data_IF_412368103536
#
_entry.id   IF_412368103536
#
_cell.length_a   1.000
_cell.length_b   1.000
_cell.length_c   1.000
_cell.angle_alpha   90.00
_cell.angle_beta   90.00
_cell.angle_gamma   90.00
#
_symmetry.space_group_name_H-M   'P 1'
#
loop_
_entity.id
_entity.type
_entity.pdbx_description
1 polymer ?
#
# COMPACT_ATOMS: atom_id res chain seq x y z
N UNK A 1 13.41 -10.51 18.14
CA UNK A 1 13.42 -9.70 19.33
C UNK A 1 13.06 -8.05 18.97
N UNK A 2 12.44 -7.68 19.61
CA UNK A 2 12.31 -6.03 18.95
C UNK A 2 13.23 -5.30 19.78
N UNK A 3 14.35 -4.46 18.70
CA UNK A 3 15.40 -3.39 19.11
C UNK A 3 14.94 -2.19 19.67
N UNK A 4 15.40 -1.96 20.76
CA UNK A 4 14.98 -0.25 20.89
C UNK A 4 16.28 0.24 21.12
N UNK A 5 16.26 0.81 20.21
CA UNK A 5 18.07 1.68 19.99
C UNK A 5 17.82 3.00 20.57
N UNK A 6 18.89 3.39 21.04
CA UNK A 6 18.90 4.99 21.30
C UNK A 6 19.28 5.70 20.23
N UNK A 7 19.31 6.91 20.25
CA UNK A 7 19.92 7.95 18.92
C UNK A 7 20.84 7.73 18.52
N UNK A 8 21.57 7.52 19.09
CA UNK A 8 23.08 7.29 18.47
C UNK A 8 23.31 5.56 17.78
N UNK A 9 22.53 4.69 18.52
CA UNK A 9 22.76 3.31 17.52
C UNK A 9 21.19 3.30 15.93
N UNK A 10 20.88 4.14 16.13
CA UNK A 10 19.71 4.72 14.98
C UNK A 10 20.60 5.45 14.47
N UNK A 11 21.47 6.17 14.43
CA UNK A 11 22.29 7.14 13.32
C UNK A 11 22.86 6.25 12.62
N UNK A 12 23.60 5.09 13.36
CA UNK A 12 24.55 4.28 12.54
C UNK A 12 23.45 3.25 11.98
N UNK A 13 22.03 2.59 12.40
CA UNK A 13 21.59 1.45 11.44
C UNK A 13 20.87 2.62 10.45
N UNK A 14 20.51 3.79 10.56
CA UNK A 14 20.54 4.79 9.16
C UNK A 14 21.00 5.12 8.39
N UNK A 15 22.60 5.02 8.76
CA UNK A 15 24.10 4.80 8.08
C UNK A 15 23.98 3.02 7.13
N UNK A 16 23.85 2.54 8.26
CA UNK A 16 23.54 0.87 7.47
C UNK A 16 22.97 0.68 6.15
N UNK A 17 21.39 1.23 6.49
CA UNK A 17 20.14 1.55 5.82
C UNK A 17 20.65 2.27 4.30
N UNK A 18 21.07 2.82 4.48
CA UNK A 18 21.51 3.86 3.30
C UNK A 18 22.19 3.31 2.50
N UNK A 19 23.67 2.46 3.03
CA UNK A 19 25.12 1.75 2.53
C UNK A 19 24.14 0.21 2.11
N UNK A 20 22.92 -0.48 2.24
CA UNK A 20 22.11 -1.23 1.37
C UNK A 20 22.47 -2.55 2.55
N UNK A 21 22.65 -2.26 3.81
CA UNK A 21 23.79 -3.25 4.04
C UNK A 21 22.61 -3.50 5.69
N UNK A 22 21.53 -2.85 5.94
CA UNK A 22 20.29 -3.06 6.52
C UNK A 22 19.41 -2.68 6.01
N UNK A 23 18.04 -3.51 6.33
CA UNK A 23 16.15 -2.77 5.83
C UNK A 23 15.60 -3.21 6.54
N UNK A 24 14.26 -1.97 6.88
CA UNK A 24 13.06 -1.67 7.56
C UNK A 24 12.90 -2.23 7.28
N UNK A 25 11.54 -2.71 7.72
CA UNK A 25 9.94 -3.79 7.09
C UNK A 25 9.39 -3.14 8.08
N UNK A 26 8.20 -2.37 8.01
CA UNK A 26 7.03 -1.83 8.15
C UNK A 26 5.96 -2.92 7.40
N UNK A 27 4.84 -3.43 8.76
CA UNK A 27 3.84 -3.76 7.11
C UNK A 27 3.11 -2.80 6.60
N UNK A 28 2.35 -3.17 5.55
CA UNK A 28 1.68 -1.94 4.83
C UNK A 28 0.25 -2.12 5.16
N UNK A 29 -0.44 -2.66 6.05
CA UNK A 29 -1.64 -2.30 7.28
C UNK A 29 -1.38 -1.12 7.84
N UNK A 30 -0.10 -1.08 8.88
CA UNK A 30 0.15 -0.17 9.64
C UNK A 30 0.57 1.28 9.15
N UNK A 31 1.38 1.41 7.82
CA UNK A 31 1.65 2.18 6.94
C UNK A 31 0.45 2.87 6.37
N UNK A 32 -0.27 2.25 6.03
CA UNK A 32 -1.74 3.03 5.57
C UNK A 32 -2.46 3.19 6.62
N UNK A 33 -2.41 3.23 7.33
CA UNK A 33 -3.36 3.08 9.13
C UNK A 33 -3.16 4.90 9.40
N UNK A 34 -1.22 4.64 9.75
CA UNK A 34 -0.75 6.27 9.83
C UNK A 34 -1.51 7.40 8.99
N UNK A 35 -1.12 6.84 7.37
CA UNK A 35 -1.86 8.20 6.63
C UNK A 35 -3.42 8.34 6.31
N UNK A 36 -3.88 7.40 6.97
CA UNK A 36 -5.48 7.25 6.60
C UNK A 36 -5.84 8.08 8.35
N UNK A 37 -5.50 7.46 9.18
CA UNK A 37 -6.31 7.61 10.91
C UNK A 37 -5.31 8.64 11.57
N UNK A 38 -3.89 8.97 11.37
CA UNK A 38 -3.35 9.85 12.47
C UNK A 38 -3.29 10.82 11.26
N UNK A 39 -3.59 12.31 12.10
CA UNK A 39 -3.70 13.48 11.57
C UNK A 39 -2.26 13.71 10.85
N UNK A 40 -2.12 14.87 9.93
CA UNK A 40 -1.00 15.34 9.23
C UNK A 40 -0.26 16.14 10.67
N UNK A 41 -0.85 17.39 11.07
CA UNK A 41 0.05 17.61 12.41
C UNK A 41 0.44 17.02 13.22
N UNK A 42 -0.55 15.84 13.90
CA UNK A 42 0.40 15.05 14.69
C UNK A 42 1.49 14.09 14.57
N UNK A 43 1.77 13.69 13.27
CA UNK A 43 3.08 13.68 12.38
C UNK A 43 3.94 14.99 12.29
N UNK A 44 3.55 15.94 12.26
CA UNK A 44 4.55 17.12 12.17
C UNK A 44 4.95 17.45 13.67
N UNK A 45 4.23 17.34 14.76
CA UNK A 45 4.37 17.59 15.51
C UNK A 45 5.05 16.95 16.35
N UNK A 46 4.91 15.52 15.89
CA UNK A 46 6.06 14.83 16.90
C UNK A 46 7.26 14.14 15.88
N UNK A 47 7.32 14.46 14.57
CA UNK A 47 8.66 13.72 13.77
C UNK A 47 8.82 14.97 13.11
N UNK A 48 8.59 16.49 13.30
CA UNK A 48 9.01 17.53 12.82
C UNK A 48 9.24 18.11 11.13
N UNK A 49 8.25 16.70 10.81
CA UNK A 49 8.11 16.82 9.26
C UNK A 49 6.64 16.73 9.25
N UNK A 50 6.54 17.63 7.55
CA UNK A 50 4.59 17.75 7.17
C UNK A 50 5.02 16.09 6.32
N UNK A 51 3.99 15.85 6.11
CA UNK A 51 3.96 14.41 5.19
C UNK A 51 2.35 14.76 4.89
N UNK A 52 2.04 15.84 4.40
CA UNK A 52 0.40 16.46 4.33
C UNK A 52 0.34 16.27 2.70
N UNK A 53 1.38 16.05 1.90
CA UNK A 53 1.03 16.09 0.33
C UNK A 53 1.13 14.20 -0.10
N UNK A 54 2.25 13.36 0.59
CA UNK A 54 2.20 12.04 1.07
C UNK A 54 0.60 11.69 1.39
N UNK A 55 -0.19 11.94 2.60
CA UNK A 55 -1.28 11.70 3.02
C UNK A 55 -2.24 11.97 1.89
N UNK A 56 -2.37 12.79 1.25
CA UNK A 56 -3.38 13.51 0.37
C UNK A 56 -2.92 12.62 -0.99
N UNK A 57 -1.85 12.13 -0.91
CA UNK A 57 -1.91 11.48 -2.48
C UNK A 57 -2.25 9.87 -2.20
N UNK A 58 -2.34 8.95 -0.68
CA UNK A 58 -2.97 7.96 -0.33
C UNK A 58 -4.27 8.35 -0.79
N UNK A 59 -4.58 9.23 0.10
CA UNK A 59 -6.34 9.27 0.26
C UNK A 59 -6.64 9.25 -1.34
N UNK A 60 -6.18 9.90 -2.38
CA UNK A 60 -6.37 10.35 -3.91
C UNK A 60 -6.61 8.54 -4.06
N UNK A 61 -5.42 8.28 -4.26
CA UNK A 61 -5.46 7.02 -4.46
C UNK A 61 -6.10 5.91 -4.49
N UNK A 62 -6.48 6.12 -2.58
CA UNK A 62 -7.84 4.97 -1.99
C UNK A 62 -8.99 5.65 -3.02
N UNK A 63 -9.28 6.87 -2.52
CA UNK A 63 -10.88 7.53 -3.44
C UNK A 63 -10.99 6.97 -4.82
N UNK A 64 -10.01 6.93 -5.62
CA UNK A 64 -9.89 6.82 -6.84
C UNK A 64 -10.17 5.45 -7.14
N UNK A 65 -9.54 4.71 -6.61
CA UNK A 65 -9.66 2.99 -7.07
C UNK A 65 -11.20 2.75 -6.15
N UNK A 66 -12.20 3.07 -5.31
CA UNK A 66 -13.48 3.21 -5.06
C UNK A 66 -14.33 3.58 -6.23
N UNK A 67 -13.82 4.71 -6.28
CA UNK A 67 -14.41 5.00 -8.03
C UNK A 67 -14.55 4.39 -9.17
N UNK A 68 -13.13 3.68 -9.49
CA UNK A 68 -13.27 2.59 -10.56
C UNK A 68 -14.03 1.85 -10.54
N UNK A 69 -14.15 1.25 -9.19
CA UNK A 69 -15.14 -0.10 -8.63
C UNK A 69 -16.49 0.34 -8.93
N UNK A 70 -16.55 1.95 -8.86
CA UNK A 70 -18.31 2.01 -8.77
C UNK A 70 -18.72 2.05 -10.11
N UNK A 71 -17.95 3.16 -11.23
CA UNK A 71 -17.66 2.91 -12.64
C UNK A 71 -17.65 1.58 -12.94
N UNK A 72 -17.04 0.38 -12.90
CA UNK A 72 -16.83 -1.06 -13.13
C UNK A 72 -18.43 -1.55 -12.77
N UNK A 73 -19.19 -1.02 -11.86
CA UNK A 73 -20.52 -1.69 -11.42
C UNK A 73 -21.44 -1.22 -12.04
N UNK A 74 -21.50 0.19 -12.37
CA UNK A 74 -22.73 0.92 -13.33
C UNK A 74 -21.88 -0.12 -14.84
N UNK A 75 -21.10 -0.33 -15.10
CA UNK A 75 -20.85 -0.76 -16.44
C UNK A 75 -21.22 -2.29 -16.32
N UNK A 76 -21.46 -3.09 -15.90
CA UNK A 76 -21.85 -4.39 -15.30
C UNK A 76 -23.37 -4.56 -15.39
N UNK A 77 -24.01 -3.42 -14.80
CA UNK A 77 -25.38 -3.13 -14.94
C UNK A 77 -25.96 -2.96 -16.26
N UNK A 78 -25.14 -1.83 -17.08
CA UNK A 78 -25.32 -1.67 -18.42
C UNK A 78 -25.27 -3.19 -19.31
N UNK A 79 -23.92 -3.74 -19.26
CA UNK A 79 -23.76 -5.08 -19.79
C UNK A 79 -24.43 -6.06 -19.78
N UNK A 80 -25.09 -6.20 -18.75
CA UNK A 80 -25.84 -7.53 -18.13
C UNK A 80 -27.22 -6.63 -18.20
N UNK A 81 -27.69 -6.39 -17.92
CA UNK A 81 -28.93 -6.08 -17.77
C UNK A 81 -29.91 -6.18 -16.23
N UNK A 82 -30.91 -7.60 -16.11
CA UNK A 82 -31.31 -7.94 -15.06
C UNK A 82 -30.02 -9.36 -14.72
N UNK A 83 -29.22 -9.57 -15.38
CA UNK A 83 -28.18 -10.40 -15.03
C UNK A 83 -27.23 -9.91 -14.15
N UNK A 84 -27.26 -8.41 -14.00
CA UNK A 84 -26.68 -7.89 -12.53
C UNK A 84 -26.84 -7.84 -11.39
N UNK A 85 -27.88 -8.25 -11.66
CA UNK A 85 -28.69 -8.86 -10.02
C UNK A 85 -27.59 -9.94 -9.51
N UNK A 86 -27.07 -10.27 -10.33
CA UNK A 86 -25.85 -11.63 -9.78
C UNK A 86 -24.66 -11.11 -9.93
N UNK A 87 -24.00 -10.45 -11.26
CA UNK A 87 -23.31 -10.38 -11.60
C UNK A 87 -22.23 -9.14 -10.42
N UNK A 88 -23.18 -8.08 -10.43
CA UNK A 88 -22.52 -7.33 -9.72
C UNK A 88 -22.45 -7.45 -8.25
N UNK A 89 -23.06 -8.57 -7.14
CA UNK A 89 -22.76 -8.82 -6.50
C UNK A 89 -21.25 -9.81 -6.22
N UNK A 90 -20.88 -10.75 -7.27
CA UNK A 90 -20.19 -11.82 -7.08
C UNK A 90 -19.34 -10.51 -7.64
N UNK A 91 -18.94 -9.51 -8.79
CA UNK A 91 -17.85 -8.71 -8.65
C UNK A 91 -17.27 -8.08 -7.87
N UNK A 92 -18.28 -7.75 -6.32
CA UNK A 92 -17.90 -7.06 -5.02
C UNK A 92 -17.30 -8.32 -4.46
N UNK A 93 -17.78 -9.29 -4.72
CA UNK A 93 -16.99 -10.16 -3.64
C UNK A 93 -15.75 -10.76 -3.96
N UNK A 94 -15.53 -10.49 -5.60
CA UNK A 94 -13.67 -10.92 -6.28
C UNK A 94 -12.97 -9.74 -5.90
N UNK A 95 -13.98 -8.30 -5.89
CA UNK A 95 -13.12 -6.87 -5.31
C UNK A 95 -12.72 -7.44 -4.05
N UNK A 96 -13.13 -7.57 -3.12
CA UNK A 96 -12.74 -7.59 -1.83
C UNK A 96 -12.07 -8.73 -1.36
N UNK A 97 -12.59 -9.97 -2.02
CA UNK A 97 -10.95 -10.69 -1.97
C UNK A 97 -9.91 -10.52 -2.55
N UNK A 98 -9.79 -9.83 -3.78
CA UNK A 98 -8.38 -9.57 -4.42
C UNK A 98 -7.56 -8.29 -3.62
N UNK A 99 -8.28 -7.25 -3.71
CA UNK A 99 -7.95 -6.36 -2.31
C UNK A 99 -7.49 -6.75 -1.19
N UNK A 100 -8.22 -7.67 -0.75
CA UNK A 100 -7.43 -8.49 0.82
C UNK A 100 -6.28 -9.36 0.25
N UNK A 101 -6.25 -9.92 -0.82
CA UNK A 101 -4.74 -10.40 -0.67
C UNK A 101 -3.95 -9.62 -0.70
N UNK A 102 -3.53 -8.24 -0.64
CA UNK A 102 -2.51 -7.46 -0.26
C UNK A 102 -1.71 -8.33 0.53
N UNK A 103 -0.41 -8.74 -0.35
CA UNK A 103 0.56 -9.61 0.49
C UNK A 103 1.43 -8.00 1.64
N UNK A 104 1.28 -8.54 3.24
CA UNK A 104 1.71 -7.59 4.06
C UNK A 104 3.22 -7.06 3.92
N UNK A 105 3.88 -7.94 3.08
CA UNK A 105 5.27 -8.12 2.65
C UNK A 105 6.02 -7.82 1.48
N UNK A 106 6.94 -7.67 1.23
CA UNK A 106 7.29 -8.09 -0.64
C UNK A 106 7.22 -6.74 -1.56
N UNK A 107 7.94 -6.77 -2.84
CA UNK A 107 7.52 -5.83 -3.66
C UNK A 107 6.33 -5.78 -4.12
N UNK A 108 5.83 -4.62 -4.82
CA UNK A 108 4.87 -4.33 -5.37
C UNK A 108 4.39 -4.97 -6.86
N UNK A 109 5.55 -5.79 -7.30
CA UNK A 109 5.50 -6.36 -8.93
C UNK A 109 4.73 -7.24 -8.54
N UNK A 110 3.86 -8.20 -7.50
CA UNK A 110 2.92 -9.25 -7.78
C UNK A 110 1.29 -7.84 -8.05
N UNK A 111 1.09 -7.07 -7.33
CA UNK A 111 0.04 -6.42 -8.01
C UNK A 111 -0.05 -5.55 -9.56
N UNK A 112 1.37 -5.25 -9.65
CA UNK A 112 1.32 -5.04 -11.19
C UNK A 112 1.27 -5.84 -12.28
N UNK A 113 2.37 -7.11 -11.35
CA UNK A 113 1.90 -8.28 -12.32
C UNK A 113 0.22 -8.78 -13.07
N UNK A 114 -0.51 -9.02 -11.78
CA UNK A 114 -1.76 -9.04 -11.48
C UNK A 114 -2.71 -7.97 -12.52
N UNK A 115 -1.86 -6.38 -12.65
CA UNK A 115 -2.92 -5.72 -13.68
C UNK A 115 -2.79 -6.12 -14.56
N UNK A 116 -0.92 -6.46 -15.18
CA UNK A 116 -0.93 -6.48 -16.90
C UNK A 116 -1.52 -7.79 -17.45
N UNK A 117 -1.54 -8.40 -16.63
CA UNK A 117 -2.36 -9.35 -16.96
C UNK A 117 -4.24 -9.13 -17.51
N UNK A 118 -4.51 -8.58 -16.56
CA UNK A 118 -5.62 -8.07 -16.81
C UNK A 118 -6.11 -7.09 -17.27
N UNK A 119 -5.01 -6.19 -17.89
CA UNK A 119 -5.21 -5.20 -19.28
C UNK A 119 -4.81 -5.98 -20.21
N UNK A 120 -4.17 -7.63 -20.29
CA UNK A 120 -3.79 -8.46 -21.48
C UNK A 120 -5.00 -8.67 -21.67
N UNK A 121 -6.04 -9.36 -20.80
CA UNK A 121 -7.63 -9.88 -20.72
C UNK A 121 -8.17 -9.06 -21.53
N UNK A 122 -8.23 -7.60 -20.74
CA UNK A 122 -9.13 -6.90 -21.72
C UNK A 122 -8.39 -6.65 -22.93
N UNK A 123 -8.00 -6.45 -23.33
CA UNK A 123 -7.77 -6.23 -24.67
C UNK A 123 -8.14 -7.58 -25.47
N UNK A 124 -7.72 -8.78 -25.31
CA UNK A 124 -8.41 -10.07 -25.99
C UNK A 124 -10.15 -9.95 -25.49
N UNK A 125 -10.91 -9.40 -24.84
CA UNK A 125 -12.41 -9.84 -24.43
C UNK A 125 -13.17 -9.08 -25.61
N UNK A 126 -14.18 -9.87 -25.81
CA UNK A 126 -14.86 -8.68 -26.40
C UNK A 126 -15.41 -7.49 -26.09
N UNK A 127 -15.54 -6.62 -26.87
CA UNK A 127 -15.68 -4.97 -26.55
C UNK A 127 -16.35 -4.50 -25.22
N UNK A 128 -17.37 -5.08 -25.67
CA UNK A 128 -18.46 -5.01 -23.99
C UNK A 128 -17.79 -5.45 -22.73
N UNK A 129 -16.93 -6.45 -22.72
CA UNK A 129 -16.18 -6.83 -21.52
C UNK A 129 -15.27 -5.90 -21.08
N UNK A 130 -14.05 -5.50 -22.35
CA UNK A 130 -13.36 -4.62 -22.20
C UNK A 130 -13.30 -3.51 -20.89
N UNK A 131 -14.29 -2.29 -21.18
CA UNK A 131 -14.35 -1.78 -19.97
C UNK A 131 -14.59 -2.01 -18.69
N UNK A 132 -15.02 -3.31 -18.51
CA UNK A 132 -15.33 -4.07 -17.07
C UNK A 132 -14.07 -4.25 -16.50
N UNK A 133 -13.55 -5.40 -17.27
CA UNK A 133 -12.30 -5.37 -16.88
C UNK A 133 -10.99 -4.63 -16.65
N UNK A 134 -10.89 -3.49 -17.52
CA UNK A 134 -10.05 -2.69 -16.93
C UNK A 134 -10.15 -1.93 -15.80
N UNK A 135 -11.77 -1.29 -15.90
CA UNK A 135 -11.75 -0.79 -14.83
C UNK A 135 -12.06 -1.52 -13.09
N UNK A 136 -12.18 -2.67 -13.20
CA UNK A 136 -11.82 -3.43 -12.49
C UNK A 136 -10.84 -3.80 -11.78
N UNK A 137 -9.68 -4.30 -12.93
CA UNK A 137 -8.10 -3.94 -12.70
C UNK A 137 -7.59 -3.25 -11.84
N UNK A 138 -7.90 -1.95 -12.43
CA UNK A 138 -7.29 -0.90 -12.37
C UNK A 138 -7.83 -0.10 -10.98
N UNK A 139 -8.53 -0.59 -10.81
CA UNK A 139 -9.57 -0.32 -8.81
C UNK A 139 -8.48 -1.06 -8.25
N UNK A 140 -8.34 -2.73 -8.21
CA UNK A 140 -7.54 -3.45 -7.84
C UNK A 140 -6.57 -2.76 -7.34
N UNK A 141 -5.54 -2.23 -8.56
CA UNK A 141 -4.20 -2.21 -8.93
C UNK A 141 -3.84 -0.93 -7.83
N UNK A 142 -4.70 0.27 -8.58
CA UNK A 142 -4.92 1.82 -7.16
C UNK A 142 -4.80 1.18 -6.18
N UNK A 143 -5.60 0.38 -5.58
CA UNK A 143 -5.75 0.28 -3.95
C UNK A 143 -4.33 -0.48 -3.31
N UNK A 144 -3.84 -1.26 -4.24
CA UNK A 144 -2.28 -1.89 -3.45
C UNK A 144 -1.43 -1.22 -3.77
N UNK A 145 -1.40 -0.27 -4.51
CA UNK A 145 -0.77 1.02 -4.78
C UNK A 145 -0.19 1.50 -3.54
N UNK A 146 -1.96 2.11 -3.56
CA UNK A 146 -1.88 3.23 -2.17
C UNK A 146 -1.45 2.31 -0.90
N UNK A 147 -1.57 0.95 -0.48
CA UNK A 147 -0.61 0.39 0.35
C UNK A 147 1.09 0.18 -0.03
N UNK A 148 1.43 0.46 -1.03
CA UNK A 148 2.88 0.38 -1.32
C UNK A 148 3.68 2.10 -0.78
N UNK A 149 2.96 2.73 -1.68
CA UNK A 149 3.29 3.99 -1.22
C UNK A 149 2.81 4.45 -0.22
N UNK A 150 2.28 3.70 0.88
CA UNK A 150 1.86 4.49 2.36
C UNK A 150 2.94 3.76 3.19
N UNK A 151 3.53 2.64 2.20
CA UNK A 151 5.14 1.78 3.05
C UNK A 151 6.30 2.46 2.86
N UNK A 152 6.07 2.78 1.35
CA UNK A 152 7.73 3.64 1.18
C UNK A 152 7.86 4.54 1.99
N UNK A 153 6.76 5.76 1.96
CA UNK A 153 6.76 7.27 2.75
C UNK A 153 7.12 6.58 4.06
N UNK A 154 6.31 5.52 4.89
CA UNK A 154 6.63 5.52 6.50
C UNK A 154 7.66 4.81 6.49
N UNK A 155 8.42 4.20 5.52
CA UNK A 155 10.21 3.72 5.78
C UNK A 155 10.43 4.68 5.93
N UNK A 156 10.28 5.91 4.49
CA UNK A 156 11.07 6.73 5.08
C UNK A 156 11.46 7.80 5.88
N UNK A 157 9.94 8.09 6.38
CA UNK A 157 9.76 8.90 7.37
C UNK A 157 10.32 8.52 8.98
N UNK A 158 10.70 6.75 8.98
CA UNK A 158 10.90 6.12 10.30
C UNK A 158 12.53 6.28 10.09
N UNK A 159 13.01 5.76 9.25
CA UNK A 159 14.69 5.92 8.66
C UNK A 159 15.06 7.08 8.79
N UNK A 160 14.21 8.52 8.68
CA UNK A 160 15.17 9.78 8.99
C UNK A 160 14.72 10.85 10.31
N UNK A 161 13.79 10.09 10.78
CA UNK A 161 13.40 10.34 12.16
C UNK A 161 13.41 9.76 13.34
N UNK A 162 14.37 9.65 14.22
CA UNK A 162 14.15 9.00 15.52
C UNK A 162 12.91 9.06 15.95
N UNK A 163 12.13 10.11 16.09
CA UNK A 163 10.63 10.20 16.76
C UNK A 163 9.97 9.13 16.21
N UNK A 164 9.87 9.56 15.16
CA UNK A 164 9.01 8.35 14.05
C UNK A 164 9.49 7.27 14.30
N UNK A 165 10.95 6.16 14.30
CA UNK A 165 10.82 5.17 14.69
C UNK A 165 10.56 4.79 15.90
N UNK A 166 10.53 5.57 16.86
CA UNK A 166 10.42 5.45 18.34
C UNK A 166 8.69 5.16 18.45
N UNK A 167 8.14 5.98 17.47
CA UNK A 167 6.32 5.95 17.84
C UNK A 167 6.22 4.78 17.24
N UNK A 168 6.74 3.93 16.27
CA UNK A 168 6.49 2.64 14.95
C UNK A 168 6.89 1.31 15.51
N UNK A 169 8.08 1.79 16.81
CA UNK A 169 9.54 0.19 16.86
C UNK A 169 8.74 -0.69 17.13
N UNK A 170 7.47 -0.92 17.83
CA UNK A 170 6.44 -1.96 18.22
C UNK A 170 6.40 -2.72 16.95
N UNK A 171 6.13 -2.23 15.78
CA UNK A 171 5.76 -2.78 14.53
C UNK A 171 6.48 -2.99 13.27
N UNK A 172 8.25 -2.18 14.02
CA UNK A 172 9.08 -2.57 13.16
C UNK A 172 9.93 -3.85 12.93
N UNK A 173 10.31 -4.07 12.01
CA UNK A 173 11.00 -5.28 11.84
C UNK A 173 12.46 -4.96 11.58
N UNK A 174 13.45 -5.11 12.01
CA UNK A 174 14.98 -4.95 11.41
C UNK A 174 16.11 -6.20 11.10
N UNK A 175 15.98 -5.75 9.54
CA UNK A 175 17.10 -7.52 9.22
C UNK A 175 18.36 -6.46 9.17
N UNK A 176 19.21 -6.88 10.14
CA UNK A 176 20.42 -6.47 9.83
C UNK A 176 21.17 -7.13 10.57
N UNK A 177 21.70 -7.80 9.41
CA UNK A 177 23.27 -9.18 9.59
C UNK A 177 24.49 -8.94 9.91
N UNK A 178 24.80 -7.40 10.21
CA UNK A 178 26.20 -7.19 11.08
C UNK A 178 25.89 -7.18 12.48
N UNK A 179 24.41 -7.02 13.00
CA UNK A 179 24.29 -6.80 14.46
C UNK A 179 23.79 -8.56 14.72
N UNK A 180 24.19 -9.60 14.38
CA UNK A 180 23.58 -10.47 14.72
C UNK A 180 25.08 -11.30 14.86
N UNK A 181 26.36 -10.91 14.79
CA UNK A 181 27.47 -11.29 14.39
C UNK A 181 28.65 -10.90 16.12
N UNK A 182 27.34 -9.78 16.52
CA UNK A 182 28.32 -9.12 17.67
C UNK A 182 27.99 -9.27 18.97
N UNK A 183 26.84 -10.75 18.75
CA UNK A 183 26.49 -11.52 20.44
C UNK A 183 27.33 -12.68 19.95
#
# INVERSE_FOLDING_TARGET
MKRYLNESQFDALRERIKARRAALHLPRSISRQLFTRVSARDIEDTTGRDMTLQKMAVWSTIILSFLLFAACLVAVIGAFGWGATLAAPLTGIFWTILVGLTPERGTPWHSTAGFAIGLGLAAVAPGEYTPLIALFAASVWLNHVGYAMAQHWAQQLVTDSFAAYDMLVEHLRIDDPEAADSQ
#
